data_IF_039899892240
#
_entry.id   IF_039899892240
#
_cell.length_a   1.000
_cell.length_b   1.000
_cell.length_c   1.000
_cell.angle_alpha   90.00
_cell.angle_beta   90.00
_cell.angle_gamma   90.00
#
_symmetry.space_group_name_H-M   'P 1'
#
loop_
_entity.id
_entity.type
_entity.pdbx_description
1 polymer ?
#
# COMPACT_ATOMS: atom_id res chain seq x y z
N UNK A 1 -6.66 -10.95 14.93
CA UNK A 1 -5.78 -9.92 14.38
C UNK A 1 -7.32 -8.84 13.88
N UNK A 2 -6.96 -7.53 14.11
CA UNK A 2 -7.71 -6.48 13.77
C UNK A 2 -7.63 -5.84 12.51
N UNK A 3 -8.80 -4.91 12.10
CA UNK A 3 -8.06 -4.45 10.90
C UNK A 3 -6.94 -3.44 10.62
N UNK A 4 -6.90 -2.51 12.11
CA UNK A 4 -5.25 -2.50 12.36
C UNK A 4 -4.33 -2.99 12.26
N UNK A 5 -4.66 -4.04 13.02
CA UNK A 5 -2.92 -5.25 13.25
C UNK A 5 -2.94 -5.18 12.17
N UNK A 6 -3.58 -5.54 10.81
CA UNK A 6 -3.11 -5.76 9.80
C UNK A 6 -3.05 -4.85 8.67
N UNK A 7 -3.19 -3.92 9.02
CA UNK A 7 -2.61 -2.81 8.28
C UNK A 7 -1.10 -1.87 8.98
N UNK A 8 -1.02 -2.27 9.94
CA UNK A 8 0.31 -1.91 10.95
C UNK A 8 1.49 -3.44 10.00
N UNK A 9 0.42 -4.64 9.99
CA UNK A 9 1.95 -5.50 9.71
C UNK A 9 1.97 -5.18 8.15
N UNK A 10 1.11 -4.59 7.43
CA UNK A 10 0.87 -4.71 5.85
C UNK A 10 2.14 -3.45 5.24
N UNK A 11 1.96 -2.52 6.54
CA UNK A 11 2.62 -1.17 6.58
C UNK A 11 4.50 -1.58 6.89
N UNK A 12 4.56 -1.98 7.61
CA UNK A 12 5.91 -2.87 7.92
C UNK A 12 6.47 -3.13 7.06
N UNK A 13 5.83 -4.15 6.22
CA UNK A 13 6.25 -4.66 4.98
C UNK A 13 6.90 -3.89 3.34
N UNK A 14 5.61 -3.27 3.45
CA UNK A 14 6.02 -2.02 2.51
C UNK A 14 6.91 -1.19 2.47
N UNK A 15 7.75 -0.67 4.09
CA UNK A 15 8.69 -0.28 4.86
C UNK A 15 9.75 -0.86 4.34
N UNK A 16 10.15 -2.07 4.69
CA UNK A 16 11.18 -2.97 4.34
C UNK A 16 11.28 -3.43 3.19
N UNK A 17 9.91 -3.32 2.14
CA UNK A 17 10.39 -3.57 0.62
C UNK A 17 11.16 -2.49 0.08
N UNK A 18 10.07 -0.98 0.34
CA UNK A 18 11.47 0.65 0.14
C UNK A 18 12.85 0.66 0.98
N UNK A 19 13.12 -0.67 1.76
CA UNK A 19 14.14 -0.01 1.99
C UNK A 19 15.47 -0.87 1.39
N UNK A 20 14.74 -2.26 0.89
CA UNK A 20 15.66 -2.91 -0.22
C UNK A 20 15.70 -2.21 -1.34
N UNK A 21 14.52 -1.44 -1.56
CA UNK A 21 14.73 -0.55 -3.29
C UNK A 21 13.49 -1.16 -3.37
N UNK A 22 12.60 -1.54 -3.49
CA UNK A 22 11.44 -2.07 -4.46
C UNK A 22 10.42 -1.22 -3.74
N UNK A 23 9.62 -0.70 -4.89
CA UNK A 23 8.45 0.29 -4.47
C UNK A 23 7.14 -0.36 -5.16
N UNK A 24 6.14 0.52 -4.28
CA UNK A 24 5.16 -0.14 -5.21
C UNK A 24 4.00 0.87 -6.33
N UNK A 25 3.48 0.41 -7.11
CA UNK A 25 3.12 1.01 -7.99
C UNK A 25 1.55 0.83 -8.66
N UNK A 26 0.33 0.98 -8.93
CA UNK A 26 -0.58 0.96 -9.28
C UNK A 26 -0.33 0.16 -10.96
N UNK A 27 0.48 -0.72 -11.05
CA UNK A 27 0.05 -1.64 -12.40
C UNK A 27 0.54 -0.96 -13.70
N UNK A 28 0.70 0.42 -13.61
CA UNK A 28 1.02 1.56 -14.69
C UNK A 28 2.03 2.03 -14.81
N UNK A 29 3.38 1.64 -14.18
CA UNK A 29 4.63 2.43 -14.00
C UNK A 29 3.99 3.91 -13.06
N UNK A 30 3.06 3.67 -12.58
CA UNK A 30 2.98 4.95 -11.86
C UNK A 30 2.69 4.81 -10.09
N UNK A 31 3.57 5.81 -9.40
CA UNK A 31 3.65 5.51 -8.23
C UNK A 31 2.31 5.94 -7.54
N UNK A 32 2.12 5.05 -6.55
CA UNK A 32 0.72 5.43 -5.30
C UNK A 32 1.06 5.91 -4.10
N UNK A 33 0.95 6.57 -3.22
CA UNK A 33 1.40 7.63 -2.23
C UNK A 33 0.62 6.88 -1.04
N UNK A 34 -0.49 6.40 -1.31
CA UNK A 34 -1.46 5.66 0.10
C UNK A 34 -2.42 4.56 -0.76
N UNK A 35 -3.00 3.52 0.15
CA UNK A 35 -3.62 2.44 -0.22
C UNK A 35 -4.51 2.20 1.20
N UNK A 36 -5.89 1.69 0.58
CA UNK A 36 -6.29 1.12 1.59
C UNK A 36 -6.30 -0.13 1.65
N UNK A 37 -6.41 -0.29 3.26
CA UNK A 37 -7.16 -2.01 3.32
C UNK A 37 -8.27 -1.71 4.09
N UNK A 38 -9.44 -3.36 3.18
CA UNK A 38 -10.47 -2.70 3.41
C UNK A 38 -10.78 -4.41 4.21
N UNK A 39 -11.77 -4.50 4.91
CA UNK A 39 -12.54 -5.57 5.68
C UNK A 39 -13.73 -5.77 4.33
N UNK A 40 -13.29 -7.31 4.28
CA UNK A 40 -14.39 -7.77 3.19
C UNK A 40 -15.46 -8.65 4.54
N UNK A 41 -16.85 -8.42 3.94
CA UNK A 41 -17.41 -9.49 5.28
C UNK A 41 -18.46 -9.50 3.64
N UNK A 42 -19.11 -11.14 3.46
CA UNK A 42 -20.41 -11.41 2.61
C UNK A 42 -20.29 -11.26 1.47
N UNK A 43 -19.05 -10.73 0.47
CA UNK A 43 -18.59 -10.29 -0.58
C UNK A 43 -18.68 -8.56 -0.70
N UNK A 44 -19.01 -8.11 0.04
CA UNK A 44 -19.10 -6.24 -0.02
C UNK A 44 -17.52 -6.01 1.03
N UNK A 45 -17.12 -4.44 0.62
CA UNK A 45 -16.55 -4.13 1.16
C UNK A 45 -16.89 -3.34 2.61
N UNK A 46 -16.27 -3.66 3.87
CA UNK A 46 -16.69 -2.80 4.51
C UNK A 46 -16.12 -2.10 4.79
N UNK A 47 -15.73 -1.37 6.55
CA UNK A 47 -14.50 -0.43 7.00
C UNK A 47 -13.29 -0.77 6.05
N UNK A 48 -12.78 0.36 5.98
CA UNK A 48 -11.18 0.95 5.63
C UNK A 48 -10.53 1.11 6.76
N UNK A 49 -9.25 1.26 6.43
CA UNK A 49 -7.75 1.90 6.95
C UNK A 49 -7.06 2.41 5.86
N UNK A 50 -6.61 3.72 5.96
CA UNK A 50 -5.54 4.01 5.01
C UNK A 50 -4.08 3.73 5.38
N UNK A 51 -3.43 2.94 4.89
CA UNK A 51 -1.76 2.84 4.94
C UNK A 51 -0.98 4.27 4.22
N UNK A 52 -0.46 5.00 4.85
CA UNK A 52 0.55 5.62 4.34
C UNK A 52 1.83 5.04 4.10
N UNK A 53 2.42 5.44 2.43
CA UNK A 53 3.73 5.08 1.82
C UNK A 53 4.40 5.59 2.05
N UNK A 54 5.84 5.35 1.92
CA UNK A 54 6.99 6.20 1.69
C UNK A 54 6.74 6.70 0.52
N UNK A 55 7.84 7.76 0.19
CA UNK A 55 7.62 8.89 -0.70
C UNK A 55 8.30 7.70 -2.03
N UNK A 56 7.45 8.26 -2.83
CA UNK A 56 8.26 7.23 -4.38
C UNK A 56 9.72 8.16 -4.77
N UNK A 57 10.49 7.46 -5.34
CA UNK A 57 11.76 7.73 -5.38
C UNK A 57 11.94 7.74 -7.10
N UNK A 58 10.52 7.21 -7.80
CA UNK A 58 10.46 7.60 -9.20
C UNK A 58 9.25 8.51 -9.69
N UNK A 59 9.58 8.83 -10.84
CA UNK A 59 8.89 9.58 -11.84
C UNK A 59 7.60 8.14 -12.72
N UNK A 60 7.11 8.43 -13.37
CA UNK A 60 6.51 7.87 -14.55
C UNK A 60 7.25 7.93 -15.75
N UNK A 61 8.68 7.38 -15.92
CA UNK A 61 9.37 7.60 -17.23
C UNK A 61 8.33 7.68 -18.33
N UNK A 62 8.61 9.08 -19.06
CA UNK A 62 8.54 9.00 -20.73
C UNK A 62 9.32 7.99 -20.82
N UNK A 63 8.37 6.82 -21.35
CA UNK A 63 9.04 5.50 -22.04
C UNK A 63 9.53 6.25 -23.45
#
# INVERSE_FOLDING_TARGET
MTLEEHARAIEAAIKAAYADGYELDNGDCSPIHAMDLNTVNDGWLGRYVEIDLPEPTYSRGAM
#
